data_IF_538539112131
#
_entry.id   IF_538539112131
#
_cell.length_a   1.000
_cell.length_b   1.000
_cell.length_c   1.000
_cell.angle_alpha   90.00
_cell.angle_beta   90.00
_cell.angle_gamma   90.00
#
_symmetry.space_group_name_H-M   'P 1'
#
loop_
_entity.id
_entity.type
_entity.pdbx_description
1 polymer ?
#
# COMPACT_ATOMS: atom_id res chain seq x y z
N UNK A 1 -30.05 4.77 20.96
CA UNK A 1 -29.00 4.10 21.76
C UNK A 1 -27.68 3.74 20.59
N UNK A 2 -26.78 4.99 20.70
CA UNK A 2 -25.61 5.07 20.00
C UNK A 2 -24.80 6.15 20.33
N UNK A 3 -23.58 5.37 21.23
CA UNK A 3 -22.45 5.82 21.91
C UNK A 3 -21.65 4.95 21.80
N UNK A 4 -21.87 3.48 22.24
CA UNK A 4 -20.65 2.58 21.91
C UNK A 4 -19.82 2.07 20.97
N UNK A 5 -20.99 1.87 19.93
CA UNK A 5 -20.10 1.35 18.62
C UNK A 5 -19.78 2.57 17.44
N UNK A 6 -20.31 3.87 18.32
CA UNK A 6 -19.43 4.81 17.61
C UNK A 6 -18.23 5.28 17.97
N UNK A 7 -17.80 4.77 18.92
CA UNK A 7 -16.05 5.13 19.48
C UNK A 7 -15.32 4.22 18.95
N UNK A 8 -16.31 2.90 18.78
CA UNK A 8 -15.32 1.68 18.06
C UNK A 8 -15.18 1.77 16.55
N UNK A 9 -15.63 2.24 16.13
CA UNK A 9 -15.23 2.58 14.77
C UNK A 9 -14.40 3.19 14.36
N UNK A 10 -14.27 4.70 15.00
CA UNK A 10 -13.49 6.10 14.67
C UNK A 10 -12.36 5.58 15.62
N UNK A 11 -12.16 4.82 16.82
CA UNK A 11 -10.57 4.40 17.45
C UNK A 11 -10.26 3.13 16.24
N UNK A 12 -11.09 2.37 16.00
CA UNK A 12 -10.59 1.26 14.95
C UNK A 12 -10.33 1.40 13.39
N UNK A 13 -10.80 2.49 13.12
CA UNK A 13 -10.72 3.06 11.47
C UNK A 13 -9.35 3.80 11.89
N UNK A 14 -9.29 4.82 12.70
CA UNK A 14 -8.52 5.55 12.59
C UNK A 14 -7.08 4.42 13.49
N UNK A 15 -7.25 3.30 13.83
CA UNK A 15 -6.26 2.40 14.38
C UNK A 15 -5.67 1.77 13.20
N UNK A 16 -6.96 1.37 12.28
CA UNK A 16 -6.69 0.62 11.08
C UNK A 16 -6.00 1.43 9.93
N UNK A 17 -6.11 2.37 9.81
CA UNK A 17 -5.49 3.49 8.84
C UNK A 17 -4.15 3.93 9.04
N UNK A 18 -3.84 3.92 10.34
CA UNK A 18 -2.22 4.15 11.71
C UNK A 18 -1.56 2.45 12.13
N UNK A 19 -2.46 1.53 11.60
CA UNK A 19 -1.61 -0.15 11.73
C UNK A 19 -1.45 -0.91 10.63
N UNK A 20 -2.33 -0.19 9.27
CA UNK A 20 -2.02 -0.01 8.23
C UNK A 20 -0.21 0.33 7.70
N UNK A 21 -0.20 1.42 8.85
CA UNK A 21 1.03 1.72 8.60
C UNK A 21 1.90 1.63 9.79
N UNK A 22 1.53 0.55 11.03
CA UNK A 22 2.23 0.29 12.50
C UNK A 22 2.63 -1.28 12.44
N UNK A 23 2.08 -2.00 11.49
CA UNK A 23 2.59 -3.41 11.78
C UNK A 23 3.83 -2.99 11.10
N UNK A 24 4.73 -3.16 11.91
CA UNK A 24 6.69 -3.39 11.30
C UNK A 24 7.12 -3.59 12.74
N UNK A 25 7.68 -5.15 12.84
CA UNK A 25 8.41 -5.79 13.82
C UNK A 25 9.52 -5.80 12.90
N UNK A 26 11.15 -5.23 12.75
CA UNK A 26 12.10 -5.40 12.49
C UNK A 26 12.74 -4.32 11.39
N UNK A 27 12.68 -3.48 11.29
CA UNK A 27 13.46 -2.70 10.01
C UNK A 27 14.54 -1.53 11.16
N UNK A 28 16.02 -1.75 10.88
CA UNK A 28 17.14 -0.74 11.69
C UNK A 28 16.38 0.90 11.56
N UNK A 29 17.11 1.77 12.01
CA UNK A 29 16.87 2.46 13.06
C UNK A 29 16.84 4.03 11.86
N UNK A 30 17.59 3.32 10.49
CA UNK A 30 18.24 4.82 9.39
C UNK A 30 16.77 4.62 8.53
N UNK A 31 15.99 3.72 8.41
CA UNK A 31 15.03 3.64 7.40
C UNK A 31 13.35 4.18 8.64
N UNK A 32 13.79 4.18 9.69
CA UNK A 32 12.95 4.52 11.04
C UNK A 32 13.00 6.06 10.79
N UNK A 33 14.23 6.90 10.52
CA UNK A 33 14.68 8.23 10.90
C UNK A 33 14.16 8.77 9.66
N UNK A 34 13.68 8.69 8.16
CA UNK A 34 13.25 8.79 7.07
C UNK A 34 11.79 8.93 6.90
N UNK A 35 11.46 7.55 7.56
CA UNK A 35 9.85 7.25 7.60
C UNK A 35 9.46 8.63 8.67
N UNK A 36 10.05 8.34 10.02
CA UNK A 36 9.12 9.48 10.74
C UNK A 36 9.74 10.83 10.52
N UNK A 37 10.93 11.24 9.68
CA UNK A 37 10.86 12.31 9.48
C UNK A 37 9.79 12.99 8.37
N UNK A 38 8.80 11.97 7.44
CA UNK A 38 8.02 12.13 6.26
C UNK A 38 6.82 12.71 7.23
N UNK A 39 6.48 11.55 8.54
CA UNK A 39 5.19 11.14 9.07
C UNK A 39 5.21 12.31 10.26
N UNK A 40 6.28 13.27 10.52
CA UNK A 40 6.45 14.11 11.54
C UNK A 40 6.55 15.84 10.33
N UNK A 41 6.79 16.02 9.28
CA UNK A 41 6.89 16.87 8.77
C UNK A 41 5.42 16.69 8.19
N UNK A 42 4.58 15.90 7.74
CA UNK A 42 3.03 15.66 7.27
C UNK A 42 2.47 16.03 8.64
N UNK A 43 2.72 15.52 10.14
CA UNK A 43 2.11 16.25 11.46
C UNK A 43 2.41 17.56 11.43
N UNK A 44 3.47 18.24 11.53
CA UNK A 44 3.53 19.35 11.34
C UNK A 44 3.25 20.65 10.01
N UNK A 45 2.96 19.77 8.82
CA UNK A 45 1.98 20.78 8.15
C UNK A 45 0.74 20.29 8.18
N UNK A 46 0.48 19.29 9.00
CA UNK A 46 -1.32 18.81 9.68
C UNK A 46 -1.28 20.07 10.81
N UNK A 47 -0.35 20.21 12.01
CA UNK A 47 -0.77 20.85 12.59
C UNK A 47 -0.64 22.30 12.84
N UNK A 48 0.39 22.97 11.86
CA UNK A 48 0.32 24.07 11.40
C UNK A 48 -1.16 24.62 10.65
N UNK A 49 -2.25 24.39 10.50
CA UNK A 49 -3.80 24.37 9.66
C UNK A 49 -4.09 24.10 10.74
N UNK A 50 -4.15 24.33 12.26
CA UNK A 50 -5.21 24.38 12.95
C UNK A 50 -6.77 25.05 12.50
N UNK A 51 -6.77 26.19 12.42
CA UNK A 51 -8.16 26.92 12.23
C UNK A 51 -9.18 26.12 11.24
N UNK A 52 -8.88 25.13 10.35
CA UNK A 52 -9.62 24.39 9.49
C UNK A 52 -9.84 23.18 9.82
N UNK A 53 -9.33 22.69 11.00
CA UNK A 53 -9.47 21.08 11.50
C UNK A 53 -10.82 21.26 12.18
N UNK A 54 -11.30 21.87 12.61
CA UNK A 54 -13.24 22.09 12.93
C UNK A 54 -13.70 21.22 11.58
N UNK A 55 -13.55 21.81 10.52
CA UNK A 55 -14.32 21.07 9.60
C UNK A 55 -13.69 19.98 8.36
N UNK A 56 -12.62 19.71 8.81
CA UNK A 56 -11.74 18.33 8.75
C UNK A 56 -12.33 17.12 9.40
N UNK A 57 -13.31 17.43 9.88
CA UNK A 57 -14.21 15.80 9.98
C UNK A 57 -15.01 16.02 9.41
N UNK A 58 -14.11 15.76 7.88
CA UNK A 58 -14.17 14.93 6.34
C UNK A 58 -14.85 14.17 6.92
N UNK A 59 -16.58 13.27 6.97
CA UNK A 59 -17.06 12.73 7.44
C UNK A 59 -16.70 11.26 7.23
N UNK A 60 -15.40 10.93 8.27
CA UNK A 60 -14.43 9.61 8.26
C UNK A 60 -15.62 8.14 8.05
N UNK A 61 -16.82 8.31 8.33
CA UNK A 61 -17.79 7.21 7.90
C UNK A 61 -18.07 7.33 6.23
N UNK A 62 -17.96 8.32 5.07
CA UNK A 62 -18.78 8.30 4.12
C UNK A 62 -17.17 7.72 3.54
N UNK A 63 -15.99 8.32 4.06
CA UNK A 63 -14.43 7.42 3.57
C UNK A 63 -14.48 6.08 3.49
N UNK A 64 -14.87 5.94 4.76
CA UNK A 64 -14.66 3.94 5.14
C UNK A 64 -16.09 3.74 4.81
N UNK A 65 -17.06 4.08 4.09
CA UNK A 65 -18.26 3.59 3.82
C UNK A 65 -17.80 3.49 2.33
N UNK A 66 -16.98 4.28 1.84
CA UNK A 66 -16.75 3.78 0.25
C UNK A 66 -15.33 3.33 -0.05
N UNK A 67 -14.85 2.85 1.07
CA UNK A 67 -13.39 2.02 0.99
C UNK A 67 -13.81 0.80 1.23
N UNK A 68 -14.88 0.62 1.91
CA UNK A 68 -15.72 -0.96 2.12
C UNK A 68 -16.64 -0.96 0.97
N UNK A 69 -17.09 -0.35 0.20
CA UNK A 69 -17.85 -0.02 -1.16
C UNK A 69 -19.45 0.00 -0.76
N UNK A 70 -19.68 0.11 0.88
CA UNK A 70 -21.04 0.27 1.87
C UNK A 70 -21.95 0.80 0.89
N UNK A 71 -23.04 0.86 0.63
CA UNK A 71 -24.29 1.36 0.06
C UNK A 71 -25.22 1.69 1.18
N UNK A 72 -25.84 3.53 0.98
CA UNK A 72 -26.86 3.31 2.27
C UNK A 72 -28.05 2.24 1.99
N UNK A 73 -28.32 1.79 0.98
CA UNK A 73 -29.28 0.58 1.04
C UNK A 73 -29.08 -0.94 1.62
N UNK A 74 -27.60 -0.84 1.91
CA UNK A 74 -27.03 -2.25 2.03
C UNK A 74 -27.80 -2.46 4.00
N UNK A 75 -28.13 -3.99 4.37
CA UNK A 75 -28.55 -4.28 5.36
C UNK A 75 -27.21 -4.47 6.14
N UNK A 76 -27.49 -4.90 7.53
CA UNK A 76 -26.16 -4.74 8.10
C UNK A 76 -25.30 -6.09 8.19
N UNK A 77 -26.18 -7.07 7.54
CA UNK A 77 -25.36 -8.52 7.04
C UNK A 77 -24.13 -8.34 6.23
N UNK A 78 -24.96 -7.36 5.12
CA UNK A 78 -24.25 -7.17 4.13
C UNK A 78 -22.75 -5.99 3.99
N UNK A 79 -23.14 -5.29 5.25
CA UNK A 79 -21.92 -4.68 5.24
C UNK A 79 -20.75 -5.35 6.37
N UNK A 80 -21.18 -6.45 6.88
CA UNK A 80 -20.51 -6.59 7.86
C UNK A 80 -20.09 -8.08 6.56
N UNK A 81 -20.46 -8.67 5.59
CA UNK A 81 -19.66 -9.42 4.96
C UNK A 81 -18.68 -8.47 4.43
N UNK A 82 -19.09 -7.55 3.57
CA UNK A 82 -17.95 -6.83 2.64
C UNK A 82 -17.01 -6.18 3.33
N UNK A 83 -17.46 -5.84 5.08
CA UNK A 83 -15.88 -5.49 6.05
C UNK A 83 -14.92 -6.70 6.36
N UNK A 84 -15.37 -7.83 6.48
CA UNK A 84 -14.88 -8.80 6.33
C UNK A 84 -14.19 -9.41 5.05
N UNK A 85 -14.68 -9.62 3.89
CA UNK A 85 -14.00 -9.83 3.17
C UNK A 85 -13.13 -8.66 3.05
N UNK A 86 -12.69 -7.85 3.15
CA UNK A 86 -11.77 -6.75 2.91
C UNK A 86 -10.61 -6.99 3.92
N UNK A 87 -11.07 -7.44 5.18
CA UNK A 87 -9.98 -7.47 6.23
C UNK A 87 -9.28 -8.73 5.95
N UNK A 88 -9.96 -10.04 5.25
CA UNK A 88 -9.39 -11.15 5.06
C UNK A 88 -8.15 -10.69 3.74
N UNK A 89 -8.56 -10.16 2.17
CA UNK A 89 -7.89 -9.43 1.60
C UNK A 89 -6.68 -8.93 2.48
N UNK A 90 -6.84 -8.19 2.89
CA UNK A 90 -5.65 -7.44 3.83
C UNK A 90 -4.49 -8.39 4.49
N UNK A 91 -5.28 -9.24 5.18
CA UNK A 91 -4.08 -10.52 5.44
C UNK A 91 -3.83 -11.04 4.68
N UNK A 92 -4.38 -11.57 3.56
CA UNK A 92 -3.64 -12.46 2.81
C UNK A 92 -2.58 -11.51 2.26
N UNK A 93 -3.24 -10.23 1.87
CA UNK A 93 -2.13 -9.62 1.06
C UNK A 93 -1.17 -9.11 1.90
N UNK A 94 -0.80 -8.85 3.18
CA UNK A 94 -0.26 -8.62 4.00
C UNK A 94 0.90 -9.98 4.54
N UNK A 95 0.47 -11.23 4.47
CA UNK A 95 1.57 -11.95 4.50
C UNK A 95 2.29 -12.43 3.29
N UNK A 96 1.61 -12.47 2.16
CA UNK A 96 2.26 -12.26 1.00
C UNK A 96 3.21 -11.08 0.65
N UNK A 97 3.31 -9.85 1.32
CA UNK A 97 4.30 -8.97 1.39
C UNK A 97 5.41 -9.20 2.36
N UNK A 98 5.10 -9.71 3.21
CA UNK A 98 6.26 -10.18 4.63
C UNK A 98 6.87 -11.16 3.85
N UNK A 99 6.12 -12.40 3.52
CA UNK A 99 6.97 -13.63 2.70
C UNK A 99 7.73 -12.87 1.29
N UNK A 100 7.39 -12.29 0.74
CA UNK A 100 8.13 -11.47 -0.43
C UNK A 100 9.16 -11.32 -0.17
N UNK A 101 8.93 -10.09 0.78
CA UNK A 101 10.18 -9.58 1.57
C UNK A 101 11.25 -9.82 1.76
N UNK A 102 11.30 -11.23 2.68
CA UNK A 102 11.94 -12.07 3.33
C UNK A 102 12.82 -12.81 2.11
N UNK A 103 11.69 -13.20 0.95
CA UNK A 103 12.58 -14.25 0.09
C UNK A 103 13.14 -12.97 -0.66
N UNK A 104 12.89 -12.42 -1.25
CA UNK A 104 13.89 -11.07 -1.82
C UNK A 104 14.93 -10.51 -0.99
N UNK A 105 15.33 -10.34 0.08
CA UNK A 105 16.25 -10.03 1.05
C UNK A 105 17.52 -11.25 1.04
N UNK A 106 16.89 -12.55 0.78
CA UNK A 106 17.19 -13.69 0.94
C UNK A 106 17.82 -13.99 -0.31
N UNK A 107 17.66 -14.04 -1.16
CA UNK A 107 17.64 -13.96 -2.75
C UNK A 107 19.15 -12.82 -3.09
N UNK A 108 18.58 -11.71 -2.71
CA UNK A 108 19.43 -10.89 -2.73
C UNK A 108 21.17 -11.23 -2.31
N UNK A 109 20.91 -11.75 -0.86
CA UNK A 109 22.20 -11.86 -0.25
C UNK A 109 22.64 -13.38 -0.64
N UNK A 110 21.97 -14.16 -1.14
CA UNK A 110 22.52 -15.53 -1.55
C UNK A 110 23.45 -14.96 -3.32
N UNK A 111 22.76 -14.30 -3.92
CA UNK A 111 23.53 -13.62 -5.32
C UNK A 111 24.95 -12.77 -5.07
N UNK A 112 24.73 -12.01 -4.29
CA UNK A 112 25.98 -11.12 -3.27
C UNK A 112 27.26 -12.36 -3.06
N UNK A 113 26.54 -13.06 -2.37
CA UNK A 113 27.29 -14.30 -1.87
C UNK A 113 28.04 -14.74 -2.84
N UNK A 114 27.44 -15.41 -3.43
CA UNK A 114 28.10 -15.96 -5.29
C UNK A 114 28.54 -15.06 -6.01
N UNK A 115 28.81 -13.61 -5.69
CA UNK A 115 29.61 -12.76 -6.42
C UNK A 115 29.05 -12.68 -7.76
N UNK A 116 27.47 -12.59 -8.04
CA UNK A 116 26.78 -12.38 -9.00
C UNK A 116 26.85 -10.74 -9.44
N UNK A 117 27.52 -10.17 -10.26
CA UNK A 117 27.72 -9.01 -10.91
C UNK A 117 26.13 -8.60 -10.90
N UNK A 118 26.19 -6.72 -10.18
CA UNK A 118 24.93 -6.18 -9.92
C UNK A 118 24.00 -6.55 -11.22
N UNK A 119 24.49 -6.21 -12.55
CA UNK A 119 23.40 -6.24 -13.46
C UNK A 119 22.74 -7.43 -13.60
N UNK A 120 23.47 -8.85 -13.16
CA UNK A 120 22.57 -10.12 -13.35
C UNK A 120 21.39 -10.02 -12.32
N UNK A 121 22.36 -9.76 -11.06
CA UNK A 121 21.48 -9.60 -9.97
C UNK A 121 19.79 -9.11 -9.93
N UNK A 122 20.44 -7.58 -10.70
CA UNK A 122 18.96 -6.90 -11.00
C UNK A 122 17.56 -7.68 -11.97
N UNK A 123 18.54 -8.03 -13.11
CA UNK A 123 17.69 -8.51 -13.94
C UNK A 123 17.14 -9.87 -13.55
N UNK A 124 17.79 -10.76 -12.02
CA UNK A 124 17.11 -11.70 -11.91
C UNK A 124 16.18 -11.77 -10.75
N UNK A 125 16.22 -10.69 -9.71
CA UNK A 125 15.36 -10.27 -8.57
C UNK A 125 14.38 -9.14 -9.19
N UNK A 126 14.20 -8.45 -10.68
CA UNK A 126 13.00 -8.08 -11.22
C UNK A 126 12.44 -8.76 -12.11
N UNK A 127 12.56 -9.85 -13.03
CA UNK A 127 12.32 -11.41 -13.21
C UNK A 127 11.27 -11.81 -12.08
N UNK A 128 12.02 -11.86 -11.03
CA UNK A 128 10.87 -12.52 -9.72
C UNK A 128 10.23 -11.51 -9.49
N UNK A 129 10.17 -10.35 -9.11
CA UNK A 129 9.07 -9.15 -8.58
C UNK A 129 7.94 -9.36 -10.11
N UNK A 130 8.40 -9.03 -11.53
CA UNK A 130 7.13 -8.95 -12.40
C UNK A 130 6.55 -10.13 -11.95
N UNK A 131 7.45 -11.56 -12.31
CA UNK A 131 6.44 -13.49 -11.78
C UNK A 131 5.26 -12.67 -11.13
N UNK A 132 5.56 -12.48 -9.23
CA UNK A 132 4.75 -12.28 -8.12
C UNK A 132 3.90 -11.19 -9.08
N UNK A 133 3.86 -10.21 -9.24
CA UNK A 133 2.91 -8.58 -9.51
C UNK A 133 1.64 -9.29 -10.82
N UNK A 134 2.57 -9.91 -11.56
CA UNK A 134 1.79 -10.95 -12.62
C UNK A 134 0.88 -11.89 -11.94
N UNK A 135 0.84 -12.75 -10.85
CA UNK A 135 0.23 -13.30 -10.55
C UNK A 135 -1.31 -12.46 -9.89
N UNK A 136 -0.49 -11.98 -8.95
CA UNK A 136 -1.41 -10.82 -8.43
C UNK A 136 -2.38 -10.30 -10.03
N UNK A 137 -2.17 -9.70 -10.42
CA UNK A 137 -2.58 -9.05 -11.82
C UNK A 137 -3.38 -9.70 -12.37
N UNK A 138 -2.91 -11.31 -12.59
CA UNK A 138 -3.58 -12.07 -13.29
C UNK A 138 -4.71 -12.84 -12.38
N UNK A 139 -4.95 -12.60 -11.13
CA UNK A 139 -5.83 -13.28 -10.62
C UNK A 139 -7.13 -12.31 -10.88
N UNK A 140 -6.47 -11.06 -10.39
CA UNK A 140 -7.34 -9.93 -10.76
C UNK A 140 -8.34 -9.95 -11.92
N UNK A 141 -7.35 -10.01 -13.13
CA UNK A 141 -8.28 -10.42 -14.50
C UNK A 141 -8.80 -11.55 -14.76
N UNK A 142 -8.49 -12.75 -13.88
CA UNK A 142 -9.26 -14.09 -14.39
C UNK A 142 -11.02 -13.68 -13.75
N UNK A 143 -10.77 -13.00 -12.01
CA UNK A 143 -11.67 -13.45 -10.94
C UNK A 143 -12.09 -12.16 -11.09
N UNK A 144 -11.92 -10.69 -11.29
CA UNK A 144 -12.58 -9.56 -11.17
C UNK A 144 -12.47 -9.46 -9.58
N UNK A 145 -11.55 -10.09 -8.56
CA UNK A 145 -11.08 -9.96 -7.20
C UNK A 145 -9.65 -9.10 -7.21
N UNK A 146 -9.86 -8.46 -6.62
CA UNK A 146 -8.89 -7.44 -6.13
C UNK A 146 -7.86 -7.74 -4.73
N UNK A 147 -7.15 -8.35 -4.80
CA UNK A 147 -6.64 -8.76 -3.26
C UNK A 147 -5.95 -7.93 -2.71
N UNK A 148 -5.44 -6.95 -3.50
CA UNK A 148 -4.26 -5.80 -3.44
C UNK A 148 -5.04 -4.68 -2.91
N UNK A 149 -6.33 -4.72 -3.22
CA UNK A 149 -7.39 -3.51 -2.40
C UNK A 149 -7.10 -2.07 -3.21
N UNK A 150 -6.09 -1.97 -4.42
CA UNK A 150 -6.13 -1.05 -5.21
C UNK A 150 -7.42 -0.52 -5.38
N UNK A 151 -8.40 -0.99 -5.83
CA UNK A 151 -9.86 -0.32 -6.11
C UNK A 151 -10.67 0.11 -5.02
N UNK A 152 -10.50 -0.49 -3.48
CA UNK A 152 -11.30 -0.42 -2.79
C UNK A 152 -9.97 1.43 -2.23
N UNK A 153 -9.15 0.96 -2.15
CA UNK A 153 -8.29 2.74 -2.07
C UNK A 153 -8.31 3.43 -2.98
N UNK A 154 -8.93 3.12 -3.88
CA UNK A 154 -9.20 4.49 -5.16
C UNK A 154 -10.72 4.89 -4.92
N UNK A 155 -11.42 4.17 -4.55
CA UNK A 155 -12.93 4.50 -3.85
C UNK A 155 -12.92 5.41 -2.67
N UNK A 156 -11.63 5.11 -1.90
CA UNK A 156 -11.53 6.00 -0.94
C UNK A 156 -10.75 7.24 -0.79
N UNK A 157 -10.09 7.46 -2.02
CA UNK A 157 -9.33 8.86 -2.70
C UNK A 157 -10.46 8.75 -3.26
N UNK A 158 -11.16 8.80 -3.97
CA UNK A 158 -12.11 9.59 -4.98
C UNK A 158 -13.19 10.27 -3.69
N UNK A 159 -13.24 9.57 -3.13
CA UNK A 159 -14.23 10.13 -1.85
C UNK A 159 -13.96 11.34 -0.92
N UNK A 160 -12.69 10.80 -1.05
CA UNK A 160 -11.73 12.30 -0.25
C UNK A 160 -11.89 13.41 -1.31
N UNK A 161 -11.33 13.70 -2.56
CA UNK A 161 -11.32 14.14 -3.34
C UNK A 161 -12.38 15.01 -3.69
N UNK A 162 -13.66 14.80 -3.70
CA UNK A 162 -14.73 15.09 -3.70
C UNK A 162 -14.88 16.31 -2.92
N UNK A 163 -14.70 15.87 -1.68
CA UNK A 163 -14.73 16.87 -0.15
C UNK A 163 -13.67 18.03 -0.45
N UNK A 164 -12.34 16.85 -0.87
CA UNK A 164 -11.03 18.19 -0.73
C UNK A 164 -10.09 17.66 -1.79
N UNK A 165 -9.94 18.83 -2.89
CA UNK A 165 -9.34 18.43 -3.75
C UNK A 165 -7.44 17.91 -3.61
N UNK A 166 -6.81 19.09 -2.59
CA UNK A 166 -5.42 18.79 -2.08
C UNK A 166 -5.29 17.92 -1.15
N UNK A 167 -6.26 17.37 -0.52
CA UNK A 167 -5.76 16.26 0.23
C UNK A 167 -6.62 15.02 -0.49
N UNK A 168 -7.04 14.84 -1.57
CA UNK A 168 -6.96 13.77 -2.18
C UNK A 168 -6.00 13.54 -2.92
N UNK A 169 -4.99 14.81 -3.35
CA UNK A 169 -3.99 14.39 -4.22
C UNK A 169 -2.93 13.95 -3.42
N UNK A 170 -2.84 14.18 -2.30
CA UNK A 170 -1.89 13.91 -1.21
C UNK A 170 -2.15 12.73 -1.27
N UNK A 171 -3.34 12.10 -0.84
CA UNK A 171 -3.84 10.85 -1.00
C UNK A 171 -3.45 9.94 -1.77
N UNK A 172 -3.64 10.31 -3.24
CA UNK A 172 -3.04 9.33 -4.42
C UNK A 172 -1.54 9.38 -4.05
N UNK A 173 -0.62 10.29 -4.04
CA UNK A 173 0.81 10.37 -3.57
C UNK A 173 1.34 9.50 -2.75
N UNK A 174 0.22 9.46 -1.67
CA UNK A 174 0.75 8.34 -0.46
C UNK A 174 0.48 6.94 -0.78
N UNK A 175 -0.76 6.81 -1.76
CA UNK A 175 -0.63 5.47 -1.77
C UNK A 175 0.13 4.83 -3.15
N UNK A 176 0.57 6.01 -3.89
CA UNK A 176 1.69 5.42 -4.88
C UNK A 176 3.13 5.25 -3.75
N UNK A 177 3.66 6.19 -3.02
CA UNK A 177 4.60 5.88 -2.64
C UNK A 177 4.23 4.48 -1.60
N UNK A 178 3.55 4.36 -0.95
CA UNK A 178 3.39 3.23 -0.30
C UNK A 178 2.95 1.64 -1.13
N UNK A 179 2.59 1.71 -2.09
CA UNK A 179 2.55 0.94 -2.95
C UNK A 179 3.75 0.34 -3.59
N UNK A 180 4.59 1.35 -4.33
CA UNK A 180 6.08 1.74 -5.23
C UNK A 180 7.35 1.35 -3.83
N UNK A 181 7.09 1.54 -3.15
CA UNK A 181 8.18 1.01 -2.08
C UNK A 181 7.51 -0.77 -0.94
N UNK A 182 6.44 -0.70 -0.54
CA UNK A 182 6.44 -1.87 -0.40
C UNK A 182 5.42 -2.72 -0.46
N UNK A 183 3.67 -2.23 -0.82
CA UNK A 183 2.47 -2.84 -0.85
C UNK A 183 2.80 -3.95 -2.31
N UNK A 184 3.54 -3.43 -3.14
CA UNK A 184 4.07 -4.37 -4.59
C UNK A 184 2.96 -3.42 -5.53
N UNK A 185 3.67 -3.13 -6.97
CA UNK A 185 2.98 -2.46 -8.10
C UNK A 185 1.73 -2.29 -8.41
N UNK A 186 1.86 -4.02 -8.83
CA UNK A 186 0.39 -4.37 -9.24
C UNK A 186 -0.87 -3.67 -8.15
N UNK A 187 -0.48 -2.85 -6.80
CA UNK A 187 -1.58 -2.40 -6.26
C UNK A 187 -1.92 -0.81 -6.75
N UNK A 188 -0.97 -0.40 -7.22
CA UNK A 188 -0.93 1.01 -8.03
C UNK A 188 -1.34 0.72 -9.76
N UNK A 189 -1.10 -0.28 -10.37
CA UNK A 189 -1.66 -0.57 -11.22
C UNK A 189 -2.92 -0.79 -11.68
N UNK A 190 -3.58 -1.70 -10.66
CA UNK A 190 -5.44 -1.59 -10.15
C UNK A 190 -5.63 -0.34 -9.29
N UNK A 191 -5.06 0.20 -8.95
CA UNK A 191 -5.37 1.71 -8.32
C UNK A 191 -5.99 2.69 -9.29
N UNK A 192 -4.71 2.50 -10.63
CA UNK A 192 -4.92 3.80 -11.61
C UNK A 192 -5.73 2.82 -13.04
N UNK A 193 -6.36 1.73 -12.55
CA UNK A 193 -6.61 1.06 -13.69
C UNK A 193 -7.61 1.62 -14.79
N UNK A 194 -8.43 3.17 -13.86
CA UNK A 194 -9.84 4.02 -15.06
C UNK A 194 -8.67 4.29 -16.00
N UNK A 195 -7.79 5.33 -15.41
CA UNK A 195 -6.73 6.06 -16.04
C UNK A 195 -5.47 5.52 -17.06
N UNK A 196 -5.27 4.59 -17.17
CA UNK A 196 -4.50 3.34 -17.55
C UNK A 196 -5.41 2.86 -19.06
N UNK A 197 -6.60 2.16 -18.77
CA UNK A 197 -7.92 1.87 -19.61
C UNK A 197 -7.45 0.27 -20.37
N UNK A 198 -6.23 0.09 -20.49
CA UNK A 198 -5.46 -1.22 -21.24
C UNK A 198 -5.31 -1.88 -20.48
N UNK A 199 -5.69 -3.05 -20.26
CA UNK A 199 -4.21 -4.43 -19.78
C UNK A 199 -3.23 -4.54 -20.07
N UNK A 200 -2.70 -4.30 -21.70
CA UNK A 200 -1.58 -3.81 -22.09
C UNK A 200 -0.72 -2.72 -21.51
N UNK A 201 -1.38 -1.49 -21.23
CA UNK A 201 -0.85 -0.56 -20.72
C UNK A 201 -0.66 -1.09 -19.16
N UNK A 202 -1.64 -1.29 -18.46
CA UNK A 202 -1.12 -2.20 -16.86
C UNK A 202 0.11 -2.88 -16.80
N UNK A 203 0.48 -3.58 -17.82
CA UNK A 203 1.32 -4.40 -17.29
C UNK A 203 2.99 -3.78 -18.09
N UNK A 204 2.43 -3.20 -18.65
CA UNK A 204 3.89 -1.75 -18.87
C UNK A 204 4.20 -0.94 -17.78
N UNK A 205 3.16 -0.35 -17.21
CA UNK A 205 3.42 0.54 -16.08
C UNK A 205 3.76 -0.78 -14.97
N UNK A 206 3.17 -2.16 -14.97
CA UNK A 206 3.76 -3.01 -13.99
C UNK A 206 5.05 -3.24 -13.72
N UNK A 207 5.57 -3.60 -15.21
CA UNK A 207 6.87 -3.32 -15.57
C UNK A 207 7.88 -2.68 -15.18
N UNK A 208 7.53 -1.09 -15.57
CA UNK A 208 8.41 -0.34 -15.27
C UNK A 208 8.31 -0.12 -13.84
N UNK A 209 7.42 -0.19 -12.84
CA UNK A 209 7.27 -0.32 -11.23
C UNK A 209 7.85 -0.89 -11.00
N UNK A 210 8.29 -2.76 -11.41
CA UNK A 210 8.51 -3.39 -10.59
C UNK A 210 9.95 -3.38 -11.34
N UNK A 211 10.49 -2.26 -11.70
CA UNK A 211 12.39 -2.49 -12.29
C UNK A 211 12.70 -1.19 -11.16
N UNK A 212 11.83 -0.36 -10.80
CA UNK A 212 12.48 0.68 -10.39
C UNK A 212 12.33 0.27 -8.38
N UNK A 213 11.10 -0.59 -8.06
CA UNK A 213 11.09 -0.96 -7.02
C UNK A 213 12.06 -2.14 -6.78
N UNK A 214 12.57 -2.81 -7.87
CA UNK A 214 14.15 -3.99 -7.56
C UNK A 214 15.20 -2.94 -7.50
N UNK A 215 15.15 -2.08 -8.50
CA UNK A 215 16.41 -1.08 -8.05
C UNK A 215 16.51 -0.81 -6.63
N UNK A 216 15.35 -0.20 -6.25
CA UNK A 216 16.13 0.31 -5.08
C UNK A 216 15.52 -0.64 -3.61
N UNK A 217 14.84 -1.72 -3.54
CA UNK A 217 15.70 -2.94 -2.77
C UNK A 217 17.22 -3.28 -3.00
N UNK A 218 17.23 -3.55 -3.90
CA UNK A 218 18.78 -4.05 -4.17
C UNK A 218 19.80 -3.72 -3.72
N UNK A 219 19.51 -2.19 -4.21
CA UNK A 219 20.46 -1.32 -3.36
C UNK A 219 20.66 -1.58 -1.66
N UNK A 220 19.74 -1.19 -1.23
CA UNK A 220 19.29 -1.18 0.24
C UNK A 220 19.35 -2.31 0.72
N UNK A 221 18.75 -3.48 0.49
CA UNK A 221 19.73 -5.03 0.95
C UNK A 221 21.58 -4.99 0.64
N UNK A 222 21.90 -4.69 -0.53
CA UNK A 222 23.05 -4.96 -0.73
C UNK A 222 24.23 -3.98 -0.18
N UNK A 223 23.64 -3.03 0.79
CA UNK A 223 24.54 -1.91 1.54
C UNK A 223 24.33 -2.34 2.61
N UNK A 224 23.16 -2.88 3.00
CA UNK A 224 23.09 -3.55 4.03
C UNK A 224 24.10 -4.72 4.69
N UNK A 225 24.12 -5.53 3.65
CA UNK A 225 25.23 -6.95 3.77
C UNK A 225 26.16 -6.20 4.00
N UNK A 226 26.98 -5.06 3.33
CA UNK A 226 28.06 -4.69 3.01
C UNK A 226 28.75 -3.72 4.57
N UNK A 227 27.45 -3.28 5.13
CA UNK A 227 27.79 -3.19 6.32
C UNK A 227 27.86 -3.86 7.65
N UNK A 228 27.19 -5.01 7.32
CA UNK A 228 26.96 -6.08 8.40
C UNK A 228 28.26 -6.93 8.32
N UNK A 229 28.78 -6.82 7.30
CA UNK A 229 30.41 -8.09 6.94
C UNK A 229 31.72 -7.00 6.55
N UNK A 230 31.43 -5.63 6.92
CA UNK A 230 32.62 -5.19 7.11
C UNK A 230 32.90 -4.41 8.23
#
# INVERSE_FOLDING_TARGET
>A
MYKGARRALTVNGILFVLMSTFFYVGMEKTVWAAYYLIIVAAIICGIYWNDKIKNFYLDVRDVLSAFFGIKEKDGLEEEGKKVASTVIRRIIYGIADYWLAILWAAANVVLKVLNVPLGYAFVMLWLFSITIAGAFLMIYAKTGYDVTLGEDLRRAVDAIRTKSRIVGYISVIGVILQAVVWSGPEQVVIFFKKEIGSMFGMVMVMLFLTAIQSAFWMFLYRLGYDVLIG
#
